data_IF_976551079222
#
_entry.id   IF_976551079222
#
_cell.length_a   1.000
_cell.length_b   1.000
_cell.length_c   1.000
_cell.angle_alpha   90.00
_cell.angle_beta   90.00
_cell.angle_gamma   90.00
#
_symmetry.space_group_name_H-M   'P 1'
#
loop_
_entity.id
_entity.type
_entity.pdbx_description
1 polymer ?
#
# COMPACT_ATOMS: atom_id res chain seq x y z
N UNK A 1 -15.53 7.09 -15.99
CA UNK A 1 -14.64 7.22 -14.88
C UNK A 1 -13.57 6.01 -15.28
N UNK A 2 -12.05 6.24 -15.64
CA UNK A 2 -11.22 5.36 -15.73
C UNK A 2 -11.36 4.53 -14.28
N UNK A 3 -10.99 3.13 -14.11
CA UNK A 3 -10.52 2.46 -12.74
C UNK A 3 -9.48 1.89 -13.49
N UNK A 4 -8.54 2.32 -11.99
CA UNK A 4 -7.20 1.76 -12.12
C UNK A 4 -6.84 -0.18 -11.68
N UNK A 5 -6.20 -0.17 -12.45
CA UNK A 5 -6.20 -2.16 -11.76
C UNK A 5 -6.22 -2.28 -10.27
N UNK A 6 -6.77 -3.02 -10.17
CA UNK A 6 -6.65 -3.40 -8.70
C UNK A 6 -6.87 -5.18 -8.29
N UNK A 7 -6.73 -5.25 -7.27
CA UNK A 7 -7.09 -7.02 -6.60
C UNK A 7 -8.12 -6.41 -5.30
N UNK A 8 -8.55 -7.31 -5.25
CA UNK A 8 -8.98 -7.72 -3.28
C UNK A 8 -7.54 -7.85 -2.16
N UNK A 9 -7.87 -8.04 -0.89
CA UNK A 9 -6.67 -8.80 0.05
C UNK A 9 -6.55 -10.13 -0.11
N UNK A 10 -7.93 -10.58 -0.24
CA UNK A 10 -7.95 -11.94 -0.43
C UNK A 10 -7.32 -12.85 -1.74
N UNK A 11 -7.17 -11.68 -3.09
CA UNK A 11 -6.36 -12.34 -4.22
C UNK A 11 -4.78 -12.29 -4.08
N UNK A 12 -4.40 -11.34 -2.80
CA UNK A 12 -3.08 -10.85 -2.43
C UNK A 12 -2.13 -12.24 -2.41
N UNK A 13 -1.44 -12.71 -2.99
CA UNK A 13 -0.66 -13.65 -2.57
C UNK A 13 0.19 -13.34 -1.09
N UNK A 14 0.71 -14.15 -0.02
CA UNK A 14 1.18 -14.02 1.04
C UNK A 14 2.00 -13.20 1.17
N UNK A 15 2.82 -13.50 0.18
CA UNK A 15 4.21 -12.87 -0.03
C UNK A 15 4.02 -11.41 -0.70
N UNK A 16 3.38 -11.17 -0.97
CA UNK A 16 3.33 -9.75 -2.10
C UNK A 16 4.05 -8.69 -1.32
N UNK A 17 4.85 -8.04 -2.44
CA UNK A 17 5.38 -7.12 -2.11
C UNK A 17 4.14 -5.70 -2.19
N UNK A 18 4.19 -5.42 -1.25
CA UNK A 18 3.21 -3.57 -0.68
C UNK A 18 4.07 -2.83 -0.73
N UNK A 19 3.68 -1.58 -1.60
CA UNK A 19 4.01 -0.36 -1.40
C UNK A 19 3.15 0.85 -0.92
N UNK A 20 3.34 0.88 0.61
CA UNK A 20 2.48 1.66 1.35
C UNK A 20 2.76 3.34 1.18
N UNK A 21 1.63 3.88 1.01
CA UNK A 21 1.43 5.31 0.38
C UNK A 21 0.66 6.54 1.68
N UNK A 22 0.66 5.27 2.97
CA UNK A 22 0.04 6.32 3.75
C UNK A 22 1.27 7.09 4.55
N UNK A 23 0.60 8.01 5.31
CA UNK A 23 1.71 9.07 5.76
C UNK A 23 2.03 8.43 7.35
N UNK A 24 3.40 8.80 8.06
CA UNK A 24 4.32 8.29 8.68
C UNK A 24 3.82 7.56 10.10
N UNK A 25 2.34 8.81 10.42
CA UNK A 25 1.76 7.96 11.76
C UNK A 25 1.27 7.03 11.81
N UNK A 26 0.46 6.93 10.31
CA UNK A 26 -0.19 5.80 10.27
C UNK A 26 -0.07 4.58 10.40
N UNK A 27 1.43 4.49 9.39
CA UNK A 27 2.48 3.90 8.93
C UNK A 27 3.16 3.08 10.44
N UNK A 28 3.78 3.70 11.38
CA UNK A 28 4.15 3.58 12.62
C UNK A 28 2.80 3.05 13.56
N UNK A 29 1.45 3.51 13.35
CA UNK A 29 0.94 2.44 14.12
C UNK A 29 -0.13 1.21 13.51
N UNK A 30 0.20 1.11 12.35
CA UNK A 30 0.33 -0.65 12.13
C UNK A 30 0.41 -0.52 10.46
N UNK A 31 1.34 -1.94 10.19
CA UNK A 31 1.39 -1.90 8.91
C UNK A 31 1.86 -3.67 8.24
N UNK A 32 1.60 -3.57 6.88
CA UNK A 32 2.14 -5.39 6.99
C UNK A 32 3.38 -5.53 6.93
N UNK A 33 3.67 -6.79 7.26
CA UNK A 33 5.12 -6.84 7.55
C UNK A 33 6.02 -6.83 6.47
N UNK A 34 5.46 -7.10 5.24
CA UNK A 34 6.24 -6.94 3.89
C UNK A 34 6.24 -5.59 3.24
N UNK A 35 5.81 -4.68 3.67
CA UNK A 35 5.50 -3.53 3.25
C UNK A 35 6.77 -2.56 3.12
N UNK A 36 6.76 -1.81 2.14
CA UNK A 36 7.98 -0.49 1.81
C UNK A 36 7.14 0.74 2.21
N UNK A 37 7.50 1.69 2.63
CA UNK A 37 6.72 2.88 3.22
C UNK A 37 7.33 4.08 2.25
N UNK A 38 6.59 4.75 1.65
CA UNK A 38 6.48 5.95 0.33
C UNK A 38 5.54 7.07 0.62
N UNK A 39 5.43 7.76 1.64
CA UNK A 39 4.59 8.39 2.11
C UNK A 39 3.39 8.73 0.41
N UNK A 40 2.27 8.86 0.36
CA UNK A 40 1.78 10.05 -1.02
C UNK A 40 2.36 11.56 -1.21
N UNK A 41 2.39 12.20 0.39
CA UNK A 41 3.21 13.55 0.17
C UNK A 41 4.44 13.39 -0.18
N UNK A 42 5.15 12.01 -0.51
CA UNK A 42 6.63 12.54 -1.20
C UNK A 42 7.25 11.70 -2.14
N UNK A 43 5.50 11.62 -2.68
CA UNK A 43 5.88 10.27 -3.65
C UNK A 43 6.75 10.51 -4.92
N UNK A 44 6.49 12.12 -5.21
CA UNK A 44 7.22 12.56 -6.89
C UNK A 44 9.00 12.70 -6.35
N UNK A 45 8.64 13.33 -5.29
CA UNK A 45 10.43 13.87 -4.93
C UNK A 45 11.31 12.19 -4.86
N UNK A 46 10.63 11.47 -4.02
CA UNK A 46 11.30 10.31 -4.16
C UNK A 46 11.12 8.86 -5.28
N UNK A 47 10.82 9.25 -6.04
CA UNK A 47 10.14 8.36 -7.35
C UNK A 47 11.42 7.18 -7.40
N UNK A 48 12.48 7.31 -7.73
CA UNK A 48 13.37 6.59 -7.31
C UNK A 48 13.40 5.23 -6.28
N UNK A 49 13.14 5.33 -5.20
CA UNK A 49 12.58 4.42 -4.22
C UNK A 49 11.45 3.64 -4.16
N UNK A 50 10.77 3.46 -5.76
CA UNK A 50 9.88 2.60 -6.17
C UNK A 50 10.75 0.91 -5.90
N UNK A 51 9.82 0.32 -5.40
CA UNK A 51 10.84 -0.96 -5.62
C UNK A 51 10.01 -1.75 -7.38
N UNK A 52 11.13 -2.31 -7.59
CA UNK A 52 11.33 -2.66 -8.80
C UNK A 52 10.48 -4.25 -8.80
N UNK A 53 9.17 -4.00 -8.77
CA UNK A 53 7.75 -5.37 -7.99
C UNK A 53 7.35 -5.23 -9.23
N UNK A 54 6.70 -6.59 -10.02
CA UNK A 54 6.06 -6.91 -10.81
C UNK A 54 5.08 -7.86 -10.64
N UNK A 55 3.36 -7.24 -10.18
CA UNK A 55 2.96 -6.28 -10.44
C UNK A 55 3.42 -5.60 -8.89
N UNK A 56 3.40 -4.20 -8.77
CA UNK A 56 3.51 -3.43 -7.70
C UNK A 56 2.15 -3.09 -6.92
N UNK A 57 2.14 -3.58 -5.94
CA UNK A 57 0.88 -3.76 -5.04
C UNK A 57 0.86 -1.99 -4.38
N UNK A 58 -0.23 -1.27 -4.58
CA UNK A 58 -0.09 -0.15 -3.93
C UNK A 58 -1.25 -0.25 -2.90
N UNK A 59 -0.32 -0.02 -1.52
CA UNK A 59 -1.72 0.20 -0.61
C UNK A 59 -2.02 1.41 0.14
N UNK A 60 -3.02 1.59 0.57
CA UNK A 60 -3.14 3.10 1.23
C UNK A 60 -4.12 2.16 2.80
N UNK A 61 -5.15 3.47 3.61
CA UNK A 61 -5.99 2.54 4.29
C UNK A 61 -7.11 2.01 3.92
N UNK A 62 -7.58 2.73 2.98
CA UNK A 62 -8.92 2.23 2.72
C UNK A 62 -8.85 2.29 0.98
N UNK A 63 -8.15 2.71 -0.01
CA UNK A 63 -8.07 2.69 -0.93
C UNK A 63 -7.97 4.09 -2.14
N UNK A 64 -8.54 4.73 -1.21
CA UNK A 64 -8.63 5.76 -2.26
C UNK A 64 -7.38 6.67 -2.51
N UNK A 65 -6.24 7.13 -1.90
CA UNK A 65 -5.27 6.99 -1.97
C UNK A 65 -4.38 6.38 -2.74
N UNK A 66 -3.95 5.23 -2.45
CA UNK A 66 -3.64 4.22 -3.64
C UNK A 66 -3.84 4.14 -5.19
N UNK A 67 -5.19 4.75 -5.01
CA UNK A 67 -5.56 4.64 -6.48
C UNK A 67 -5.34 5.60 -7.35
N UNK A 68 -5.20 6.50 -6.33
CA UNK A 68 -4.76 8.24 -7.17
C UNK A 68 -3.18 7.81 -7.42
N UNK A 69 -2.21 7.03 -6.78
CA UNK A 69 -0.65 6.75 -6.63
C UNK A 69 -0.88 5.73 -7.86
N UNK A 70 -1.23 5.14 -7.86
CA UNK A 70 -1.67 3.87 -9.32
C UNK A 70 -1.84 4.31 -10.58
N UNK A 71 -3.18 5.17 -10.29
CA UNK A 71 -3.23 6.13 -12.04
C UNK A 71 -1.92 6.67 -12.39
N UNK A 72 -0.80 7.48 -11.30
CA UNK A 72 -0.22 8.38 -11.19
C UNK A 72 1.37 7.05 -11.69
N UNK A 73 1.33 6.42 -11.08
CA UNK A 73 2.31 5.18 -11.34
C UNK A 73 2.55 4.56 -12.93
N UNK A 74 1.13 4.60 -12.81
CA UNK A 74 0.71 3.52 -14.48
C UNK A 74 1.03 4.41 -15.35
N UNK A 75 0.32 5.67 -15.52
CA UNK A 75 1.15 6.75 -16.52
C UNK A 75 2.93 6.91 -16.63
N UNK A 76 3.43 6.60 -15.62
CA UNK A 76 4.91 6.39 -15.58
C UNK A 76 5.40 5.45 -16.30
N UNK A 77 4.32 4.16 -16.54
CA UNK A 77 5.30 2.84 -16.68
C UNK A 77 5.77 1.68 -15.75
N UNK A 78 4.60 2.27 -14.75
CA UNK A 78 4.88 0.95 -13.46
C UNK A 78 4.06 0.31 -13.57
N UNK A 79 4.22 -1.20 -13.26
CA UNK A 79 2.90 -2.24 -13.20
C UNK A 79 2.01 -2.14 -12.02
N UNK A 80 1.42 -1.01 -11.60
CA UNK A 80 0.91 -0.44 -10.17
C UNK A 80 -0.31 -1.37 -10.44
N UNK A 81 -0.85 -2.18 -9.50
CA UNK A 81 -2.34 -2.46 -9.29
C UNK A 81 -2.82 -1.99 -7.50
N UNK A 82 -3.96 -1.52 -7.07
CA UNK A 82 -4.22 -0.82 -6.08
C UNK A 82 -5.02 -1.67 -5.64
N UNK A 83 -4.53 -2.03 -4.16
CA UNK A 83 -5.53 -2.87 -3.11
C UNK A 83 -6.46 -2.42 -2.65
N UNK A 84 -7.49 -3.03 -3.09
CA UNK A 84 -8.97 -2.42 -2.53
C UNK A 84 -9.33 -2.91 -1.34
N UNK A 85 -9.73 -1.75 -0.58
CA UNK A 85 -10.20 -1.78 0.47
C UNK A 85 -8.98 -1.77 1.69
N UNK A 86 -7.56 -1.31 1.00
CA UNK A 86 -6.69 -1.31 1.69
C UNK A 86 -6.11 -1.49 2.76
N UNK A 87 -5.37 -1.14 3.84
CA UNK A 87 -4.77 -1.84 5.38
C UNK A 87 -6.50 -2.00 5.72
N UNK A 88 -7.41 -1.66 5.96
CA UNK A 88 -8.81 -1.96 6.54
C UNK A 88 -9.06 -3.09 6.34
N UNK A 89 -9.29 -3.41 4.89
CA UNK A 89 -9.50 -4.82 4.31
C UNK A 89 -8.32 -5.56 4.69
N UNK A 90 -6.68 -5.45 4.91
CA UNK A 90 -6.14 -6.62 5.27
C UNK A 90 -6.18 -6.79 6.38
N UNK A 91 -6.20 -6.03 7.58
CA UNK A 91 -6.69 -6.73 9.08
C UNK A 91 -8.18 -7.22 9.10
N UNK A 92 -8.72 -6.99 8.34
CA UNK A 92 -10.33 -7.50 8.26
C UNK A 92 -10.10 -8.71 7.92
N UNK A 93 -9.24 -9.50 7.14
CA UNK A 93 -8.95 -10.67 6.54
C UNK A 93 -8.02 -11.61 8.08
N UNK A 94 -7.91 -11.09 8.63
CA UNK A 94 -6.88 -11.26 9.94
C UNK A 94 -5.31 -11.48 9.17
N UNK A 95 -4.96 -11.22 8.29
CA UNK A 95 -3.71 -10.89 7.94
C UNK A 95 -2.62 -10.17 8.83
N UNK A 96 -1.28 -10.41 9.26
CA UNK A 96 -0.68 -9.77 9.99
C UNK A 96 -0.32 -8.29 10.23
N UNK A 97 -0.34 -7.70 11.02
CA UNK A 97 -0.62 -6.19 11.43
C UNK A 97 0.77 -6.01 12.44
N UNK A 98 2.10 -5.59 12.22
CA UNK A 98 2.65 -4.97 12.56
C UNK A 98 2.83 -3.70 12.98
N UNK A 99 3.93 -3.04 13.82
CA UNK A 99 3.82 -1.39 14.48
C UNK A 99 4.83 -1.31 14.99
N UNK A 100 5.58 0.10 15.22
CA UNK A 100 6.49 0.42 15.88
C UNK A 100 6.74 -0.17 17.47
N UNK A 101 8.06 -0.36 17.83
CA UNK A 101 8.76 -0.93 18.68
C UNK A 101 7.94 -0.48 20.02
N UNK A 102 6.68 -1.42 20.66
CA UNK A 102 6.25 -1.18 21.94
C UNK A 102 4.91 -0.27 21.91
N UNK A 103 4.32 -0.39 20.52
CA UNK A 103 2.98 -0.36 20.08
C UNK A 103 2.42 -1.35 20.28
N UNK A 104 1.12 -1.56 20.70
CA UNK A 104 0.03 -2.56 20.11
C UNK A 104 -0.43 -2.01 18.34
N UNK A 105 -0.34 -2.97 17.70
CA UNK A 105 -0.58 -2.89 15.95
C UNK A 105 -2.01 -2.50 15.55
N UNK A 106 -2.43 -1.40 14.99
CA UNK A 106 -4.03 -0.98 14.39
C UNK A 106 -3.48 -0.32 13.43
N UNK A 107 -4.56 -0.47 12.48
CA UNK A 107 -4.74 0.60 11.31
C UNK A 107 -5.47 1.50 12.02
N UNK A 108 -5.37 2.93 11.78
CA UNK A 108 -5.57 4.11 12.32
C UNK A 108 -6.16 4.74 11.25
#
# INVERSE_FOLDING_TARGET
MSAVPSVTVADLPADASLLDVREADEWAAGRAPTSVHLPMSELTARISEIPDAEPLYVVCRSGGRSARVVAYLAGQGYPAVNVDGGMQAWAGQGREVVADEGRTPEIV
#
